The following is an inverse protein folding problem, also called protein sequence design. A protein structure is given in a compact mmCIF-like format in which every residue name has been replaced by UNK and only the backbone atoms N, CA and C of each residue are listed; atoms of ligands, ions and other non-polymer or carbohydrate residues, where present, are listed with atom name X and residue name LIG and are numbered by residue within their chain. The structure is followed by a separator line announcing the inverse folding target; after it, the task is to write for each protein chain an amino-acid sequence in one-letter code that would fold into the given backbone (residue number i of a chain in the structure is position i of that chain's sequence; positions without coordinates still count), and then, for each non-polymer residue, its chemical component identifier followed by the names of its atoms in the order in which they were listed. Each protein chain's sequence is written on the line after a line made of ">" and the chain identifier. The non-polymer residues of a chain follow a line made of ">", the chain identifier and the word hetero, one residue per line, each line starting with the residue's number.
data_IF_538159512246
#
_entry.id   IF_538159512246
#
_cell.length_a   1.000
_cell.length_b   1.000
_cell.length_c   1.000
_cell.angle_alpha   90.00
_cell.angle_beta   90.00
_cell.angle_gamma   90.00
#
_symmetry.space_group_name_H-M   'P 1'
#
loop_
_entity.id
_entity.type
_entity.pdbx_description
1 polymer ?
#
# COMPACT_ATOMS: atom_id res chain seq x y z
N UNK A 1 9.70 -18.81 6.47
CA UNK A 1 9.12 -17.81 5.96
C UNK A 1 8.25 -17.40 6.94
N UNK A 2 8.91 -16.36 7.62
CA UNK A 2 7.15 -15.49 8.33
C UNK A 2 6.39 -14.75 7.28
N UNK A 3 5.42 -15.57 7.43
CA UNK A 3 4.02 -15.09 6.77
C UNK A 3 3.74 -13.79 7.91
N UNK A 4 4.34 -12.63 7.14
CA UNK A 4 3.87 -10.93 7.93
C UNK A 4 2.09 -11.18 7.85
N UNK A 5 1.20 -11.54 8.66
CA UNK A 5 0.10 -11.28 9.18
C UNK A 5 -0.65 -10.67 8.37
N UNK A 6 -1.01 -10.51 7.03
CA UNK A 6 -1.37 -9.42 5.82
C UNK A 6 -3.08 -9.34 7.20
N UNK A 7 -2.73 -7.99 7.22
CA UNK A 7 -3.43 -6.86 8.29
C UNK A 7 -4.43 -6.52 7.14
N UNK A 8 -5.14 -7.33 6.04
CA UNK A 8 -6.42 -7.37 4.84
C UNK A 8 -7.73 -8.42 5.64
N UNK A 9 -7.34 -8.85 7.24
CA UNK A 9 -8.37 -9.58 8.09
C UNK A 9 -9.77 -8.94 8.07
N UNK A 10 -9.86 -7.52 7.57
CA UNK A 10 -11.20 -6.42 8.13
C UNK A 10 -11.07 -5.41 6.70
N UNK A 11 -12.10 -4.55 6.45
CA UNK A 11 -12.49 -3.48 5.65
C UNK A 11 -10.99 -3.15 5.11
N UNK A 12 -10.63 -3.50 4.24
CA UNK A 12 -8.81 -2.83 3.67
C UNK A 12 -9.44 -2.07 2.43
N UNK A 13 -8.67 -0.83 2.45
CA UNK A 13 -9.08 0.18 0.94
C UNK A 13 -7.27 -0.53 0.36
N UNK A 14 -7.40 -0.30 -0.76
CA UNK A 14 -6.12 0.11 -1.38
C UNK A 14 -5.99 0.66 -2.65
N UNK A 15 -4.81 0.88 -3.16
CA UNK A 15 -4.15 1.84 -4.12
C UNK A 15 -2.96 0.83 -5.23
N UNK A 16 -3.70 0.62 -6.40
CA UNK A 16 -1.72 -0.05 -7.06
C UNK A 16 -0.90 1.07 -7.66
N UNK A 17 0.04 1.00 -7.11
CA UNK A 17 0.90 2.00 -8.27
C UNK A 17 0.99 1.72 -9.26
N UNK A 18 0.51 2.77 -10.50
CA UNK A 18 0.69 2.41 -11.83
C UNK A 18 2.22 2.03 -11.94
N UNK A 19 2.01 1.31 -13.03
CA UNK A 19 3.44 0.39 -13.86
C UNK A 19 3.73 1.12 -15.12
N UNK A 20 3.88 2.41 -14.37
CA UNK A 20 4.67 3.37 -15.79
C UNK A 20 5.62 4.30 -15.56
N UNK A 21 6.28 5.06 -16.06
CA UNK A 21 7.83 5.38 -15.71
C UNK A 21 7.61 6.69 -14.31
N UNK A 22 6.65 8.04 -14.58
CA UNK A 22 6.49 8.35 -14.00
C UNK A 22 4.61 8.67 -13.72
N UNK A 23 4.77 9.26 -12.58
CA UNK A 23 3.12 9.34 -12.31
C UNK A 23 2.52 11.13 -12.94
N UNK A 24 1.95 11.33 -13.17
CA UNK A 24 0.93 12.54 -12.86
C UNK A 24 1.00 13.75 -12.01
N UNK A 25 0.79 14.38 -11.68
CA UNK A 25 0.44 15.12 -10.46
C UNK A 25 -0.98 14.78 -9.98
N UNK A 26 -1.67 14.53 -10.55
CA UNK A 26 -3.01 13.69 -10.38
C UNK A 26 -2.75 12.54 -9.75
N UNK A 27 -2.57 11.38 -10.57
CA UNK A 27 -2.25 10.19 -9.90
C UNK A 27 -1.24 10.34 -8.72
N UNK A 28 -0.76 11.39 -8.52
CA UNK A 28 0.07 11.45 -7.18
C UNK A 28 -0.54 11.64 -6.16
N UNK A 29 -1.83 13.37 -6.54
CA UNK A 29 -2.61 13.47 -5.33
C UNK A 29 -3.02 12.54 -5.00
N UNK A 30 -3.98 11.28 -6.07
CA UNK A 30 -4.74 10.45 -5.54
C UNK A 30 -4.18 9.06 -4.20
N UNK A 31 -2.30 9.21 -4.51
CA UNK A 31 -1.75 8.34 -3.64
C UNK A 31 -1.63 9.49 -2.37
N UNK A 32 -1.29 10.29 -2.00
CA UNK A 32 -1.23 11.30 -1.31
C UNK A 32 -2.76 11.82 -0.11
N UNK A 33 -3.86 11.16 -1.07
CA UNK A 33 -5.26 11.44 -0.14
C UNK A 33 -5.28 9.91 0.07
N UNK A 34 -4.86 9.09 -0.27
CA UNK A 34 -5.10 7.83 0.12
C UNK A 34 -3.94 7.88 1.70
N UNK A 35 -2.85 7.74 1.25
CA UNK A 35 -1.73 7.76 2.48
C UNK A 35 -2.46 8.74 3.38
N UNK A 36 -2.73 9.84 3.39
CA UNK A 36 -3.10 10.97 4.35
C UNK A 36 -4.23 10.27 5.77
N UNK A 37 -4.81 9.09 5.08
CA UNK A 37 -6.01 8.28 5.97
C UNK A 37 -5.00 7.75 6.95
N UNK A 38 -3.60 7.24 6.96
CA UNK A 38 -3.18 6.62 8.19
C UNK A 38 -2.59 7.92 9.12
N UNK A 39 -2.76 7.04 10.72
CA UNK A 39 -2.17 7.97 11.62
C UNK A 39 -1.08 7.65 11.34
N UNK A 40 -0.15 8.78 11.54
CA UNK A 40 0.92 9.40 11.59
C UNK A 40 1.61 10.22 10.95
N UNK A 41 1.10 9.39 9.07
CA UNK A 41 1.71 10.04 7.71
C UNK A 41 1.97 11.57 7.92
N UNK A 42 2.86 12.04 7.82
CA UNK A 42 2.94 13.76 8.18
C UNK A 42 3.66 13.89 6.60
N UNK A 43 4.63 13.26 5.57
CA UNK A 43 4.81 13.85 4.52
C UNK A 43 4.34 12.45 3.46
N UNK A 44 4.31 12.74 2.35
CA UNK A 44 4.22 11.77 0.83
C UNK A 44 5.38 12.18 -0.42
N UNK A 45 6.17 11.93 -0.11
CA UNK A 45 6.77 12.25 -1.71
C UNK A 45 6.99 11.43 -2.61
N UNK A 46 6.75 11.68 -3.88
CA UNK A 46 7.19 11.21 -5.26
C UNK A 46 9.12 11.07 -5.38
N UNK A 47 9.54 10.17 -5.16
CA UNK A 47 10.90 9.86 -5.53
C UNK A 47 11.33 9.94 -7.10
N UNK A 48 11.88 10.20 -7.94
CA UNK A 48 11.98 9.67 -9.14
C UNK A 48 13.51 9.39 -9.01
N UNK A 49 14.35 7.72 -9.33
CA UNK A 49 14.80 7.06 -9.52
C UNK A 49 15.46 7.62 -11.01
N UNK A 50 16.09 8.14 -11.05
CA UNK A 50 17.02 8.33 -12.08
C UNK A 50 17.89 7.24 -13.24
N UNK A 51 18.48 6.31 -11.88
CA UNK A 51 19.30 5.19 -12.05
C UNK A 51 18.35 4.04 -12.69
N UNK A 52 17.25 3.86 -12.07
CA UNK A 52 16.31 2.82 -12.23
C UNK A 52 15.08 3.27 -13.32
N UNK A 53 15.05 4.34 -14.00
CA UNK A 53 13.84 4.72 -14.88
C UNK A 53 12.24 4.53 -14.27
N UNK A 54 12.46 4.05 -12.99
CA UNK A 54 11.10 4.07 -12.05
C UNK A 54 10.72 5.25 -11.00
N UNK A 55 9.58 5.73 -10.71
CA UNK A 55 9.22 6.57 -9.78
C UNK A 55 9.11 5.10 -8.43
N UNK A 56 9.56 5.99 -7.09
CA UNK A 56 8.65 5.47 -5.98
C UNK A 56 7.98 6.40 -4.82
N UNK A 57 7.27 6.10 -4.20
CA UNK A 57 6.35 6.78 -3.07
C UNK A 57 7.28 7.18 -2.04
N UNK A 58 7.89 8.15 -1.02
CA UNK A 58 8.47 8.23 -0.15
C UNK A 58 6.93 8.16 1.38
N UNK A 59 6.60 7.41 2.30
CA UNK A 59 5.63 7.78 3.19
C UNK A 59 6.46 8.07 4.36
N UNK A 60 6.77 9.14 4.73
CA UNK A 60 7.32 9.49 5.92
C UNK A 60 6.12 10.01 6.82
N UNK A 61 6.50 9.35 8.46
CA UNK A 61 5.03 9.60 9.61
C UNK A 61 6.52 9.42 10.71
N UNK A 62 5.64 9.14 12.02
CA UNK A 62 5.66 8.94 13.29
C UNK A 62 6.38 7.98 13.45
N UNK A 63 6.19 6.59 12.74
CA UNK A 63 7.23 5.61 12.63
C UNK A 63 8.27 5.29 11.79
N UNK A 64 9.16 6.38 11.05
CA UNK A 64 9.58 6.33 10.55
C UNK A 64 9.24 6.57 8.75
N UNK A 65 10.45 6.24 7.84
CA UNK A 65 10.20 6.29 6.77
C UNK A 65 9.79 4.85 5.57
N UNK A 66 8.74 4.40 4.98
CA UNK A 66 9.22 3.40 4.21
C UNK A 66 8.71 3.97 2.73
N UNK A 67 9.22 3.16 1.79
CA UNK A 67 9.12 3.77 0.16
C UNK A 67 8.27 2.38 -0.58
N UNK A 68 7.72 2.77 -1.32
CA UNK A 68 6.81 1.93 -2.00
C UNK A 68 7.31 1.93 -3.51
N UNK A 69 7.54 0.69 -4.11
CA UNK A 69 7.65 1.37 -5.70
C UNK A 69 6.81 1.00 -6.87
N UNK A 70 6.95 1.81 -7.69
CA UNK A 70 6.01 1.10 -9.09
C UNK A 70 5.51 0.03 -8.85
N UNK A 71 4.36 -0.64 -9.25
CA UNK A 71 3.71 -1.38 -9.07
C UNK A 71 3.32 -2.33 -7.89
N UNK A 72 3.60 -1.94 -6.31
CA UNK A 72 3.57 -1.76 -5.44
C UNK A 72 1.95 -1.78 -4.85
N UNK A 73 0.92 -2.56 -3.82
CA UNK A 73 0.13 -2.13 -3.74
C UNK A 73 0.05 -0.96 -2.60
N UNK A 74 -0.45 0.19 -2.24
CA UNK A 74 -0.51 0.54 -0.48
C UNK A 74 -1.79 -0.17 -0.14
N UNK A 75 -1.98 -0.64 1.14
CA UNK A 75 -3.12 -1.39 1.39
C UNK A 75 -3.65 -0.44 3.08
N UNK A 76 -4.72 0.46 3.02
CA UNK A 76 -5.33 1.07 4.12
C UNK A 76 -5.88 0.04 5.13
N UNK A 77 -5.67 -0.26 6.36
CA UNK A 77 -5.76 -1.09 7.44
C UNK A 77 -6.89 -0.26 7.87
N UNK A 78 -8.30 0.16 7.65
CA UNK A 78 -8.97 0.60 8.41
C UNK A 78 -9.40 0.36 9.81
N UNK A 79 -9.16 -0.26 10.59
CA UNK A 79 -8.96 -0.69 12.03
C UNK A 79 -7.52 -0.28 12.64
N UNK A 80 -6.81 -0.72 12.01
CA UNK A 80 -5.39 0.28 12.52
C UNK A 80 -4.75 1.54 12.14
N UNK A 81 -5.43 1.80 11.50
CA UNK A 81 -5.35 3.34 10.70
C UNK A 81 -4.22 3.52 10.04
N UNK A 82 -3.62 2.56 9.44
CA UNK A 82 -1.83 2.40 9.03
C UNK A 82 -1.75 1.54 7.19
N UNK A 83 -0.81 2.19 6.84
CA UNK A 83 -1.21 1.92 4.98
C UNK A 83 0.00 0.79 5.64
N UNK A 84 0.09 -0.49 4.95
CA UNK A 84 1.08 -1.11 4.58
C UNK A 84 1.28 -1.36 3.18
N UNK A 85 2.37 -1.38 2.65
CA UNK A 85 2.94 -1.69 1.41
C UNK A 85 3.17 -3.12 1.12
N UNK A 86 3.02 -3.68 -0.12
CA UNK A 86 2.72 -5.15 -0.31
C UNK A 86 2.87 -5.44 -1.56
N UNK A 87 3.72 -6.03 -1.99
CA UNK A 87 4.35 -6.88 -3.57
C UNK A 87 2.98 -6.93 -3.97
N UNK A 88 2.58 -7.30 -5.48
CA UNK A 88 2.11 -7.80 -6.52
C UNK A 88 1.28 -9.24 -5.84
N UNK A 89 2.60 -10.49 -5.21
CA UNK A 89 2.27 -11.49 -4.83
C UNK A 89 1.48 -11.29 -3.92
N UNK A 90 2.18 -10.62 -2.33
CA UNK A 90 1.91 -10.32 -1.52
C UNK A 90 0.63 -10.07 -0.92
N UNK A 91 0.27 -9.35 -2.06
CA UNK A 91 -1.22 -8.83 -2.18
C UNK A 91 -2.63 -9.76 -2.58
N UNK A 92 -1.96 -10.38 -3.53
CA UNK A 92 -2.41 -11.98 -4.30
C UNK A 92 -2.96 -12.74 -2.98
N UNK A 93 -1.82 -13.33 -2.13
CA UNK A 93 -2.16 -13.84 -1.60
C UNK A 93 -2.62 -13.37 0.31
N UNK A 94 -2.89 -12.13 0.32
CA UNK A 94 -3.87 -11.53 1.47
C UNK A 94 -5.00 -11.64 0.40
N UNK A 95 -5.47 -11.90 -0.52
CA UNK A 95 -6.55 -10.94 -1.24
C UNK A 95 -7.55 -12.99 -0.84
N UNK A 96 -6.55 -13.73 -1.45
CA UNK A 96 -6.88 -15.34 -1.65
C UNK A 96 -6.95 -15.60 0.19
N UNK A 97 -6.25 -15.83 1.49
CA UNK A 97 -6.75 -15.54 2.35
C UNK A 97 -7.98 -15.60 2.91
N UNK A 98 -8.45 -13.96 2.20
CA UNK A 98 -9.81 -13.58 2.73
C UNK A 98 -11.00 -13.91 2.21
N UNK A 99 -10.66 -14.68 1.07
CA UNK A 99 -11.77 -15.82 0.31
C UNK A 99 -11.98 -16.36 1.08
N UNK A 100 -10.78 -16.94 1.39
CA UNK A 100 -11.33 -18.44 1.93
C UNK A 100 -11.26 -18.42 3.67
N UNK A 101 -11.18 -17.37 4.40
CA UNK A 101 -12.15 -17.03 5.70
C UNK A 101 -13.55 -16.64 5.57
N UNK A 102 -14.15 -15.59 4.38
CA UNK A 102 -15.07 -15.08 4.64
C UNK A 102 -15.93 -16.57 4.00
N UNK A 103 -15.51 -17.66 3.01
CA UNK A 103 -16.14 -18.73 3.35
C UNK A 103 -16.24 -19.66 3.93
N UNK A 104 -15.49 -19.84 5.07
CA UNK A 104 -15.67 -20.58 6.52
C UNK A 104 -16.33 -19.93 7.26
N UNK A 105 -16.32 -18.49 7.73
CA UNK A 105 -17.42 -17.51 8.69
C UNK A 105 -18.58 -17.87 8.34
N UNK A 106 -18.92 -18.62 7.15
CA UNK A 106 -20.41 -19.02 6.95
C UNK A 106 -20.82 -20.22 7.21
N UNK A 107 -20.88 -20.46 8.57
CA UNK A 107 -21.51 -21.97 8.92
C UNK A 107 -22.96 -20.86 9.96
#
# INVERSE_FOLDING_TARGET
>A
MDIVPCTCTYECEFIQLPDVQTLTDEEFDKVRRFAWRAFGVSCVNLLTNFNAEKYSIELTGDEGCSVAEVGEYLVYNKNLRRVDILTPEQFQQCCTIKEDRDAQGKI
#
